data_IF_805480365142
#
_entry.id   IF_805480365142
#
_cell.length_a   1.000
_cell.length_b   1.000
_cell.length_c   1.000
_cell.angle_alpha   90.00
_cell.angle_beta   90.00
_cell.angle_gamma   90.00
#
_symmetry.space_group_name_H-M   'P 1'
#
loop_
_entity.id
_entity.type
_entity.pdbx_description
1 polymer ?
#
# COMPACT_ATOMS: atom_id res chain seq x y z
N UNK A 1 -0.64 60.57 10.62
CA UNK A 1 -2.11 60.49 10.19
C UNK A 1 -2.74 60.25 11.95
N UNK A 2 -3.54 60.89 11.95
CA UNK A 2 -4.37 60.44 13.31
C UNK A 2 -5.01 59.42 13.54
N UNK A 3 -4.76 58.52 14.52
CA UNK A 3 -5.10 57.28 14.33
C UNK A 3 -6.96 57.10 14.48
N UNK A 4 -7.32 58.29 14.59
CA UNK A 4 -9.04 58.05 14.51
C UNK A 4 -10.00 58.26 13.05
N UNK A 5 -8.84 58.56 12.20
CA UNK A 5 -9.18 58.77 10.63
C UNK A 5 -8.89 56.85 10.14
N UNK A 6 -8.02 56.22 10.69
CA UNK A 6 -7.91 54.77 10.19
C UNK A 6 -9.75 54.06 10.38
N UNK A 7 -9.94 54.00 11.80
CA UNK A 7 -11.74 53.37 12.21
C UNK A 7 -12.97 53.65 10.88
N UNK A 8 -12.32 54.74 10.38
CA UNK A 8 -13.86 54.82 9.27
C UNK A 8 -13.15 53.93 7.60
N UNK A 9 -11.81 53.61 7.57
CA UNK A 9 -11.55 52.48 6.55
C UNK A 9 -11.96 51.42 6.70
N UNK A 10 -13.01 50.87 8.04
CA UNK A 10 -13.64 49.48 7.73
C UNK A 10 -14.18 49.49 6.64
N UNK A 11 -13.59 48.51 6.16
CA UNK A 11 -14.53 47.87 4.39
C UNK A 11 -15.48 47.70 4.46
N UNK A 12 -16.99 48.44 3.77
CA UNK A 12 -18.23 48.45 3.96
C UNK A 12 -18.81 47.04 3.54
N UNK A 13 -18.77 46.46 3.95
CA UNK A 13 -19.51 44.90 3.72
C UNK A 13 -19.71 44.86 2.30
N UNK A 14 -19.03 44.10 1.17
CA UNK A 14 -19.48 43.93 -0.15
C UNK A 14 -20.87 43.25 0.01
N UNK A 15 -21.51 44.28 -1.03
CA UNK A 15 -22.78 43.70 -1.44
C UNK A 15 -23.88 42.65 -0.82
N UNK A 16 -22.69 41.66 -1.57
CA UNK A 16 -23.23 40.44 -1.09
C UNK A 16 -22.77 39.16 -0.07
N UNK A 17 -22.38 40.20 0.39
CA UNK A 17 -21.69 39.55 2.10
C UNK A 17 -23.48 40.18 3.31
N UNK A 18 -24.27 39.84 2.71
CA UNK A 18 -25.68 40.45 3.25
C UNK A 18 -25.49 38.95 4.26
N UNK A 19 -24.81 38.91 5.80
CA UNK A 19 -24.93 37.78 6.21
C UNK A 19 -26.49 37.68 6.50
N UNK A 20 -27.00 36.55 5.66
CA UNK A 20 -28.18 36.29 6.04
C UNK A 20 -28.00 35.62 7.08
N UNK A 21 -28.91 35.82 8.14
CA UNK A 21 -28.72 34.85 9.88
C UNK A 21 -28.61 33.83 9.52
N UNK A 22 -27.50 32.84 9.02
CA UNK A 22 -27.27 31.21 8.56
C UNK A 22 -28.18 30.98 9.58
N UNK A 23 -29.41 30.79 9.55
CA UNK A 23 -30.79 30.04 10.34
C UNK A 23 -29.40 28.71 10.65
N UNK A 24 -29.15 28.38 11.89
CA UNK A 24 -28.78 27.28 12.64
C UNK A 24 -28.84 26.53 11.74
N UNK A 25 -28.65 26.11 10.61
CA UNK A 25 -28.46 24.89 9.86
C UNK A 25 -28.33 24.21 10.86
N UNK A 26 -29.29 22.80 11.05
CA UNK A 26 -29.30 22.03 11.67
C UNK A 26 -28.15 20.99 11.61
N UNK A 27 -27.36 21.15 12.61
CA UNK A 27 -25.49 20.59 12.63
C UNK A 27 -26.05 18.90 12.01
N UNK A 28 -25.97 19.13 10.56
CA UNK A 28 -25.78 18.25 9.47
C UNK A 28 -25.08 17.36 9.88
N UNK A 29 -24.86 16.37 11.23
CA UNK A 29 -23.70 15.62 11.52
C UNK A 29 -23.43 14.98 10.49
N UNK A 30 -22.08 16.07 9.91
CA UNK A 30 -21.48 14.85 8.94
C UNK A 30 -20.91 13.19 8.80
N UNK A 31 -21.79 12.44 8.13
CA UNK A 31 -21.58 10.78 7.76
C UNK A 31 -20.12 10.89 6.93
N UNK A 32 -19.35 10.09 7.74
CA UNK A 32 -18.48 9.35 6.81
C UNK A 32 -18.87 8.52 5.50
N UNK A 33 -17.90 8.56 4.29
CA UNK A 33 -18.57 7.89 3.59
C UNK A 33 -18.94 6.41 4.22
N UNK A 34 -19.87 5.33 3.40
CA UNK A 34 -19.93 4.08 4.10
C UNK A 34 -19.22 2.87 3.00
N UNK A 35 -19.13 2.14 3.81
CA UNK A 35 -17.32 1.23 3.07
C UNK A 35 -18.54 0.24 1.71
N UNK A 36 -19.95 0.29 1.81
CA UNK A 36 -20.50 -0.03 0.30
C UNK A 36 -20.24 0.62 -0.84
N UNK A 37 -19.92 1.81 -0.70
CA UNK A 37 -19.17 2.33 -1.89
C UNK A 37 -18.18 1.90 -2.73
N UNK A 38 -17.24 1.26 -1.64
CA UNK A 38 -15.78 0.64 -2.48
C UNK A 38 -16.22 -1.12 -2.93
N UNK A 39 -15.72 -1.45 -3.50
CA UNK A 39 -15.66 -2.77 -4.07
C UNK A 39 -15.32 -3.16 -3.70
N UNK A 40 -15.91 -5.04 -3.30
CA UNK A 40 -15.36 -6.13 -2.35
C UNK A 40 -14.75 -7.55 -3.01
N UNK A 41 -13.65 -7.64 -2.50
CA UNK A 41 -13.02 -8.76 -3.54
C UNK A 41 -14.00 -10.08 -3.62
N UNK A 42 -14.28 -10.74 -4.72
CA UNK A 42 -14.81 -11.56 -5.06
C UNK A 42 -13.93 -12.98 -4.42
N UNK A 43 -15.46 -13.43 -3.84
CA UNK A 43 -14.69 -15.29 -3.09
C UNK A 43 -13.94 -15.91 -4.59
N UNK A 44 -14.29 -16.24 -5.53
CA UNK A 44 -13.44 -16.67 -6.54
C UNK A 44 -12.64 -16.05 -6.73
N UNK A 45 -11.91 -15.50 -6.70
CA UNK A 45 -10.79 -15.00 -6.80
C UNK A 45 -9.40 -15.44 -6.13
N UNK A 46 -9.99 -15.23 -4.83
CA UNK A 46 -8.85 -15.55 -4.11
C UNK A 46 -8.45 -17.54 -3.63
N UNK A 47 -9.29 -18.30 -4.25
CA UNK A 47 -9.07 -19.43 -4.63
C UNK A 47 -8.40 -20.20 -5.53
N UNK A 48 -8.25 -19.39 -6.75
CA UNK A 48 -7.24 -19.62 -7.77
C UNK A 48 -6.09 -19.14 -7.77
N UNK A 49 -5.66 -18.21 -6.90
CA UNK A 49 -4.44 -17.87 -6.83
C UNK A 49 -3.59 -19.22 -5.76
N UNK A 50 -4.36 -20.15 -5.39
CA UNK A 50 -3.81 -21.38 -4.33
C UNK A 50 -2.98 -22.17 -5.23
N UNK A 51 -3.48 -22.59 -6.12
CA UNK A 51 -2.76 -23.63 -7.54
C UNK A 51 -1.86 -23.30 -8.25
N UNK A 52 -0.88 -22.32 -8.03
CA UNK A 52 0.32 -22.44 -8.52
C UNK A 52 1.29 -23.45 -8.60
N UNK A 53 1.77 -24.64 -9.02
CA UNK A 53 2.25 -25.67 -9.69
C UNK A 53 3.47 -24.82 -9.57
N UNK A 54 4.05 -23.70 -9.87
CA UNK A 54 5.31 -23.02 -9.69
C UNK A 54 6.11 -22.68 -8.45
N UNK A 55 4.79 -22.96 -7.39
CA UNK A 55 4.95 -22.47 -5.85
C UNK A 55 5.44 -23.64 -5.09
N UNK A 56 5.31 -24.73 -5.69
CA UNK A 56 5.85 -26.24 -4.96
C UNK A 56 6.60 -26.26 -4.23
N UNK A 57 7.32 -26.04 -2.93
CA UNK A 57 8.45 -26.38 -2.32
C UNK A 57 9.39 -27.43 -3.29
N UNK A 58 9.08 -28.48 -3.21
CA UNK A 58 9.96 -29.60 -3.95
C UNK A 58 9.99 -29.34 -5.29
N UNK A 59 9.85 -28.66 -5.84
CA UNK A 59 10.04 -28.06 -7.90
C UNK A 59 11.66 -27.31 -7.11
N UNK A 60 11.12 -26.07 -6.45
CA UNK A 60 12.20 -24.74 -6.21
C UNK A 60 13.56 -25.32 -5.70
N UNK A 61 13.43 -26.38 -4.29
CA UNK A 61 14.52 -27.42 -4.07
C UNK A 61 15.10 -28.29 -4.89
N UNK A 62 14.75 -28.59 -5.54
CA UNK A 62 15.31 -29.81 -7.15
C UNK A 62 16.19 -28.79 -7.83
N UNK A 63 15.47 -27.31 -8.35
CA UNK A 63 15.98 -26.77 -8.99
C UNK A 63 17.70 -25.96 -8.35
N UNK A 64 17.58 -25.75 -7.03
CA UNK A 64 18.64 -25.18 -6.61
C UNK A 64 19.62 -26.85 -6.32
N UNK A 65 19.40 -27.70 -5.91
CA UNK A 65 20.01 -29.36 -6.06
C UNK A 65 20.65 -29.06 -7.16
N UNK A 66 20.12 -28.87 -8.50
CA UNK A 66 20.71 -28.80 -9.93
C UNK A 66 21.54 -28.37 -9.88
N UNK A 67 21.77 -26.46 -9.37
CA UNK A 67 22.59 -25.91 -9.37
C UNK A 67 23.86 -26.31 -8.13
N UNK A 68 23.47 -27.10 -8.00
CA UNK A 68 24.59 -27.36 -6.31
C UNK A 68 24.31 -26.66 -5.08
N UNK A 69 23.73 -26.28 -5.24
CA UNK A 69 23.12 -25.96 -3.80
C UNK A 69 21.72 -26.88 -2.59
N UNK A 70 22.23 -27.27 -1.85
CA UNK A 70 21.66 -27.77 -0.99
C UNK A 70 20.96 -27.06 0.15
N UNK A 71 19.69 -27.56 0.29
CA UNK A 71 18.89 -26.77 1.33
C UNK A 71 17.82 -27.39 1.80
N UNK A 72 16.34 -26.38 2.19
CA UNK A 72 14.89 -26.96 2.40
C UNK A 72 14.68 -25.57 2.41
N UNK A 73 13.63 -25.55 2.32
CA UNK A 73 12.23 -24.45 2.43
C UNK A 73 11.55 -24.80 3.99
N UNK A 74 11.71 -23.35 4.44
CA UNK A 74 11.31 -24.09 5.89
C UNK A 74 10.12 -23.01 6.01
N UNK A 75 9.53 -22.11 5.00
CA UNK A 75 8.25 -21.63 5.11
C UNK A 75 7.99 -20.86 3.67
N UNK A 76 6.81 -20.81 3.14
CA UNK A 76 6.25 -20.09 2.13
C UNK A 76 5.03 -19.34 2.50
N UNK A 77 5.09 -17.88 1.88
CA UNK A 77 4.33 -16.82 2.10
C UNK A 77 4.24 -16.41 0.87
N UNK A 78 2.23 -16.55 0.64
CA UNK A 78 1.82 -16.11 -0.78
C UNK A 78 1.58 -14.78 -0.27
N UNK A 79 1.83 -14.11 -1.14
CA UNK A 79 1.04 -12.54 -1.63
C UNK A 79 0.52 -12.25 -2.28
N UNK A 80 -0.32 -11.34 -2.73
CA UNK A 80 -1.01 -10.63 -3.92
C UNK A 80 -0.18 -10.87 -5.42
N UNK A 81 1.16 -10.58 -5.28
CA UNK A 81 1.29 -10.33 -6.44
C UNK A 81 2.97 -11.49 -6.59
N UNK A 82 3.78 -11.81 -5.31
CA UNK A 82 4.68 -12.80 -5.28
C UNK A 82 4.31 -13.54 -4.51
N UNK A 83 5.16 -14.65 -3.91
CA UNK A 83 5.17 -15.96 -2.84
C UNK A 83 6.61 -15.95 -2.72
N UNK A 84 7.21 -15.56 -1.44
CA UNK A 84 8.09 -15.45 -0.66
C UNK A 84 8.12 -17.09 -0.18
N UNK A 85 9.45 -17.16 -0.67
CA UNK A 85 9.96 -18.90 0.18
C UNK A 85 11.39 -18.98 0.44
N UNK A 86 11.02 -18.93 2.20
CA UNK A 86 12.09 -19.21 2.68
C UNK A 86 13.27 -20.11 2.98
N UNK A 87 14.18 -20.39 1.99
CA UNK A 87 15.27 -21.18 1.98
C UNK A 87 16.03 -21.04 3.10
N UNK A 88 16.60 -21.96 3.88
CA UNK A 88 16.81 -22.65 4.18
C UNK A 88 18.67 -23.74 4.01
N UNK A 89 19.42 -22.74 3.29
CA UNK A 89 20.83 -23.29 2.90
C UNK A 89 21.94 -24.31 4.19
N UNK A 90 21.88 -25.18 3.24
CA UNK A 90 22.65 -26.72 4.14
C UNK A 90 24.62 -25.66 4.62
N UNK A 91 24.97 -26.65 5.78
CA UNK A 91 25.99 -25.63 6.00
C UNK A 91 27.07 -25.16 4.87
N UNK A 92 27.71 -24.54 5.03
CA UNK A 92 29.14 -24.28 4.01
C UNK A 92 28.41 -23.75 2.68
N UNK A 93 26.58 -23.68 2.47
CA UNK A 93 26.96 -23.35 0.80
C UNK A 93 26.60 -21.16 1.11
N UNK A 94 27.49 -20.80 0.38
CA UNK A 94 27.60 -19.41 0.43
C UNK A 94 26.63 -18.97 -0.10
N UNK A 95 26.20 -17.49 0.63
CA UNK A 95 24.70 -17.07 -0.07
C UNK A 95 25.00 -16.34 -1.34
N UNK A 96 26.00 -15.91 -1.44
CA UNK A 96 26.76 -14.97 -2.59
C UNK A 96 26.47 -15.75 -3.93
N UNK A 97 26.42 -17.31 -3.58
CA UNK A 97 26.36 -18.51 -4.77
C UNK A 97 24.92 -18.27 -5.31
N UNK A 98 24.13 -18.40 -4.34
CA UNK A 98 22.20 -18.33 -4.34
C UNK A 98 22.10 -17.00 -5.15
N UNK A 99 22.56 -15.79 -4.53
CA UNK A 99 22.13 -14.99 -5.46
C UNK A 99 22.33 -14.50 -6.59
N UNK A 100 23.30 -14.96 -7.12
CA UNK A 100 23.94 -15.10 -8.06
C UNK A 100 22.86 -16.05 -9.40
N UNK A 101 22.24 -16.94 -9.01
CA UNK A 101 21.39 -17.49 -9.16
C UNK A 101 20.02 -16.99 -10.09
N UNK A 102 19.38 -15.55 -9.58
CA UNK A 102 18.16 -15.13 -9.57
C UNK A 102 17.76 -15.21 -11.34
N UNK A 103 18.83 -15.26 -12.29
CA UNK A 103 17.90 -15.42 -13.65
C UNK A 103 18.19 -17.10 -13.97
N UNK A 104 18.65 -17.86 -13.15
CA UNK A 104 18.87 -19.29 -13.42
C UNK A 104 17.79 -19.47 -13.13
N UNK A 105 17.46 -19.17 -11.88
CA UNK A 105 15.90 -19.63 -10.80
C UNK A 105 14.57 -18.93 -11.88
N UNK A 106 14.72 -17.35 -12.51
CA UNK A 106 13.68 -17.57 -12.97
C UNK A 106 13.24 -17.52 -14.29
N UNK A 107 14.59 -18.47 -15.02
CA UNK A 107 14.15 -19.26 -16.59
C UNK A 107 13.60 -20.66 -15.67
N UNK A 108 14.07 -21.11 -14.98
CA UNK A 108 13.66 -22.44 -14.62
C UNK A 108 12.20 -22.73 -13.99
N UNK A 109 11.83 -21.71 -13.26
CA UNK A 109 10.53 -21.46 -12.90
C UNK A 109 9.71 -20.75 -14.19
N UNK A 110 10.26 -20.23 -15.48
CA UNK A 110 9.18 -19.91 -16.36
C UNK A 110 8.74 -18.57 -16.00
N UNK A 111 9.73 -17.41 -14.73
CA UNK A 111 9.01 -16.36 -13.92
C UNK A 111 9.97 -15.55 -14.67
N UNK A 112 8.73 -14.00 -14.64
CA UNK A 112 9.49 -12.74 -15.30
C UNK A 112 10.48 -12.51 -14.69
N UNK A 113 11.02 -13.13 -13.66
CA UNK A 113 12.18 -12.29 -12.44
C UNK A 113 11.84 -13.43 -11.24
N UNK A 114 13.49 -13.56 -10.63
CA UNK A 114 13.65 -13.97 -9.23
C UNK A 114 14.13 -13.04 -8.29
N UNK A 115 14.11 -12.67 -7.30
CA UNK A 115 14.64 -11.50 -6.39
C UNK A 115 15.09 -12.62 -5.35
N UNK A 116 16.51 -12.10 -4.88
CA UNK A 116 16.69 -13.28 -3.73
C UNK A 116 17.22 -11.90 -3.14
N UNK A 117 17.11 -12.37 -1.60
CA UNK A 117 17.49 -11.27 -0.31
C UNK A 117 17.39 -12.56 0.79
N UNK A 118 18.74 -11.48 1.74
CA UNK A 118 19.07 -12.14 2.65
C UNK A 118 17.39 -11.80 3.75
N UNK A 119 17.17 -12.27 5.05
CA UNK A 119 16.34 -11.99 5.74
C UNK A 119 17.55 -11.95 7.12
N UNK A 120 17.19 -10.57 7.55
CA UNK A 120 17.72 -10.01 9.13
C UNK A 120 17.34 -10.98 10.15
N UNK A 121 18.41 -11.27 10.90
CA UNK A 121 18.05 -12.24 11.67
C UNK A 121 17.59 -13.51 11.75
N UNK A 122 17.64 -14.04 10.71
CA UNK A 122 17.30 -15.64 10.28
C UNK A 122 18.59 -15.85 9.59
N UNK A 123 19.32 -17.54 9.70
CA UNK A 123 19.97 -18.17 8.63
C UNK A 123 18.89 -18.28 7.47
N UNK A 124 17.87 -17.84 6.84
CA UNK A 124 16.94 -18.04 5.78
C UNK A 124 17.48 -16.73 5.03
N UNK A 125 17.24 -17.35 3.52
CA UNK A 125 17.16 -16.52 2.20
C UNK A 125 15.88 -16.72 1.93
N UNK A 126 15.39 -15.70 1.64
CA UNK A 126 14.25 -15.09 0.76
C UNK A 126 14.62 -15.29 -0.44
N UNK A 127 13.59 -16.03 -1.61
CA UNK A 127 13.60 -16.19 -2.65
C UNK A 127 12.40 -15.65 -3.57
N UNK A 128 11.72 -14.64 -3.73
CA UNK A 128 11.04 -14.29 -4.28
C UNK A 128 10.59 -14.71 -5.45
N UNK A 129 9.33 -14.76 -6.19
CA UNK A 129 8.69 -15.11 -7.35
C UNK A 129 7.53 -14.67 -7.47
N UNK A 130 7.18 -14.30 -9.12
CA UNK A 130 6.28 -13.63 -9.38
C UNK A 130 5.21 -14.56 -9.07
N UNK A 131 3.90 -14.05 -8.77
CA UNK A 131 2.24 -15.46 -9.18
C UNK A 131 2.20 -15.35 -10.69
N UNK A 132 2.01 -16.59 -11.05
CA UNK A 132 1.18 -16.30 -12.97
C UNK A 132 -0.01 -15.78 -12.59
N UNK A 133 -1.35 -15.70 -11.75
CA UNK A 133 -1.90 -14.93 -11.40
C UNK A 133 -1.27 -14.06 -10.43
N UNK A 134 -1.59 -12.67 -10.52
CA UNK A 134 -2.02 -11.34 -9.55
C UNK A 134 -3.13 -11.19 -8.93
N UNK A 135 -3.29 -11.37 -7.36
CA UNK A 135 -4.51 -10.76 -6.97
C UNK A 135 -4.72 -9.33 -7.28
N UNK A 136 -5.93 -8.90 -7.49
CA UNK A 136 -6.22 -7.48 -7.28
C UNK A 136 -6.37 -7.05 -5.67
N UNK A 137 -5.41 -5.93 -4.58
CA UNK A 137 -5.81 -5.68 -3.99
C UNK A 137 -7.05 -5.13 -3.68
N UNK A 138 -8.06 -4.41 -3.10
CA UNK A 138 -8.97 -3.87 -2.92
C UNK A 138 -8.89 -2.65 -1.52
N UNK A 139 -9.10 -1.42 -2.16
CA UNK A 139 -8.89 -0.56 -0.93
C UNK A 139 -10.11 -0.92 0.30
N UNK A 140 -10.98 -1.54 0.02
CA UNK A 140 -11.85 -2.00 1.06
C UNK A 140 -11.48 -2.91 2.34
N UNK A 141 -10.49 -3.62 1.83
CA UNK A 141 -9.91 -4.88 2.97
C UNK A 141 -8.93 -3.89 3.52
N UNK A 142 -8.22 -2.81 3.14
CA UNK A 142 -7.09 -2.47 4.01
C UNK A 142 -7.82 -1.62 5.16
N UNK A 143 -8.84 -0.67 4.48
CA UNK A 143 -9.67 0.29 4.95
C UNK A 143 -10.52 -0.58 6.18
N UNK A 144 -10.85 -1.31 6.05
CA UNK A 144 -11.59 -2.91 7.34
C UNK A 144 -10.93 -3.03 8.15
N UNK A 145 -9.68 -2.94 8.01
CA UNK A 145 -8.67 -3.55 8.99
C UNK A 145 -8.82 -2.49 10.30
N UNK A 146 -8.15 -3.40 11.29
CA UNK A 146 -8.67 -2.58 12.70
C UNK A 146 -7.32 -1.73 12.61
N UNK A 147 -6.22 -1.91 12.23
CA UNK A 147 -4.97 -1.10 12.30
C UNK A 147 -5.88 -0.01 11.78
N UNK A 148 -6.28 -0.07 10.79
CA UNK A 148 -6.80 1.64 9.84
C UNK A 148 -7.68 2.43 11.26
N UNK A 149 -8.74 1.58 12.11
CA UNK A 149 -8.61 2.40 13.57
C UNK A 149 -8.43 3.07 14.28
N UNK A 150 -6.77 2.49 14.48
CA UNK A 150 -5.89 2.57 15.75
C UNK A 150 -5.95 4.20 15.68
N UNK A 151 -6.17 4.41 17.08
CA UNK A 151 -6.46 6.05 17.50
C UNK A 151 -4.83 6.97 17.39
N UNK A 152 -3.63 5.98 17.48
CA UNK A 152 -2.78 6.76 17.44
C UNK A 152 -2.28 6.60 16.35
N UNK A 153 -2.42 6.65 15.07
CA UNK A 153 -2.40 6.62 13.69
C UNK A 153 -3.27 8.26 13.74
N UNK A 154 -2.42 9.38 13.06
CA UNK A 154 -3.24 10.84 13.46
C UNK A 154 -3.66 10.94 12.31
N UNK A 155 -2.98 10.45 11.00
CA UNK A 155 -3.24 10.48 9.48
C UNK A 155 -3.05 9.41 8.63
N UNK A 156 -4.24 8.30 9.00
CA UNK A 156 -3.61 7.12 8.24
C UNK A 156 -3.83 6.58 7.17
N UNK A 157 -3.02 6.59 6.17
CA UNK A 157 -3.50 5.63 4.94
C UNK A 157 -3.25 4.53 4.03
N UNK A 158 -3.76 4.09 3.49
CA UNK A 158 -3.78 2.91 3.26
C UNK A 158 -2.32 2.39 1.90
N UNK A 159 -1.24 1.81 2.20
CA UNK A 159 -0.56 1.71 1.43
C UNK A 159 -0.78 0.74 0.50
N UNK A 160 -1.27 -0.76 1.03
CA UNK A 160 -1.43 -2.12 -0.07
C UNK A 160 -1.36 -3.08 1.20
N UNK A 161 -0.92 -4.30 0.35
CA UNK A 161 -0.73 -5.88 1.14
C UNK A 161 1.03 -5.58 0.90
N UNK A 162 1.81 -6.92 2.17
CA UNK A 162 3.30 -7.03 2.07
C UNK A 162 3.03 -8.19 1.81
N UNK A 163 4.56 -8.91 1.11
CA UNK A 163 3.98 -9.79 0.48
C UNK A 163 3.90 -10.85 1.60
N UNK A 164 3.59 -10.72 2.47
CA UNK A 164 2.81 -12.06 2.95
C UNK A 164 1.49 -11.66 3.07
N UNK A 165 0.54 -10.57 1.83
CA UNK A 165 -1.04 -10.61 2.21
C UNK A 165 -1.23 -9.85 3.20
N UNK A 166 -0.44 -9.56 3.70
CA UNK A 166 -1.24 -8.65 5.01
C UNK A 166 -1.06 -6.84 5.07
N UNK A 167 -2.21 -6.18 5.48
CA UNK A 167 -2.41 -4.62 5.01
C UNK A 167 -1.64 -3.99 5.83
N UNK A 168 -0.63 -2.91 5.56
CA UNK A 168 -0.09 -2.22 5.56
C UNK A 168 -0.63 -0.63 5.73
N UNK A 169 -0.70 -0.30 6.45
CA UNK A 169 -0.81 1.26 6.79
C UNK A 169 -0.03 2.36 7.29
N UNK A 170 -0.26 3.74 6.89
CA UNK A 170 1.43 4.08 6.77
C UNK A 170 0.27 5.11 7.58
N UNK A 171 1.47 6.46 8.29
CA UNK A 171 0.70 7.50 9.54
C UNK A 171 1.01 8.62 8.32
N UNK A 172 0.66 9.27 7.59
CA UNK A 172 0.91 10.63 7.00
C UNK A 172 1.70 11.67 7.73
N UNK A 173 1.19 11.64 9.30
CA UNK A 173 1.72 12.92 9.85
C UNK A 173 2.80 12.85 10.55
N UNK A 174 3.72 11.27 10.33
CA UNK A 174 4.91 10.86 10.46
C UNK A 174 5.85 11.54 9.35
N UNK A 175 5.10 11.27 8.03
CA UNK A 175 6.18 11.95 6.81
C UNK A 175 5.51 13.45 6.68
N UNK A 176 6.38 14.52 7.37
CA UNK A 176 5.84 15.43 6.88
C UNK A 176 6.23 15.83 5.48
N UNK A 177 7.17 15.42 4.75
CA UNK A 177 7.38 15.59 3.32
C UNK A 177 7.23 13.87 2.44
N UNK A 178 6.42 13.65 1.40
CA UNK A 178 6.46 12.80 0.86
C UNK A 178 6.31 13.00 -0.67
N UNK A 179 7.48 12.27 -0.95
CA UNK A 179 7.92 12.43 -2.34
C UNK A 179 7.20 10.80 -2.80
N UNK A 180 6.66 11.25 -4.25
CA UNK A 180 5.73 9.75 -5.04
C UNK A 180 6.08 9.95 -6.17
N UNK A 181 7.53 8.81 -7.06
CA UNK A 181 7.59 8.94 -7.75
C UNK A 181 7.39 7.50 -8.77
N UNK A 182 7.45 7.70 -10.22
CA UNK A 182 7.49 6.64 -10.86
C UNK A 182 7.16 6.57 -12.27
N UNK A 183 7.16 6.08 -13.00
CA UNK A 183 7.10 6.15 -14.82
C UNK A 183 5.52 6.19 -15.07
N UNK A 184 5.49 6.52 -16.26
CA UNK A 184 3.59 6.38 -16.72
C UNK A 184 2.88 4.89 -16.83
N UNK A 185 1.89 5.08 -15.76
CA UNK A 185 1.42 3.68 -15.71
C UNK A 185 2.34 2.84 -14.09
N UNK A 186 2.87 3.73 -13.59
CA UNK A 186 3.20 2.73 -12.55
C UNK A 186 2.23 2.80 -11.27
N UNK A 187 0.57 3.59 -11.64
CA UNK A 187 -0.18 3.01 -10.30
C UNK A 187 0.13 4.79 -9.41
N UNK A 188 1.07 6.08 -9.83
CA UNK A 188 1.16 7.47 -8.97
C UNK A 188 -0.23 7.87 -8.92
N UNK A 189 -0.92 7.69 -9.70
CA UNK A 189 -2.28 8.42 -9.49
C UNK A 189 -3.47 7.91 -8.57
N UNK A 190 -3.40 6.28 -8.78
CA UNK A 190 -3.67 5.66 -8.02
C UNK A 190 -3.38 5.60 -6.56
N UNK A 191 -2.05 5.85 -6.24
CA UNK A 191 -1.58 6.09 -5.02
C UNK A 191 -2.48 7.20 -4.27
N UNK A 192 -1.97 8.10 -5.03
CA UNK A 192 -2.65 9.32 -4.32
C UNK A 192 -3.93 9.83 -4.07
N UNK A 193 -4.71 9.21 -4.93
CA UNK A 193 -6.36 8.67 -4.93
C UNK A 193 -6.46 8.50 -3.52
N UNK A 194 -5.89 7.02 -3.21
CA UNK A 194 -5.81 6.22 -1.95
C UNK A 194 -5.36 6.80 -1.03
N UNK A 195 -4.58 7.79 -0.55
CA UNK A 195 -4.26 8.34 0.32
C UNK A 195 -5.52 9.75 0.42
N UNK A 196 -5.73 9.79 -0.57
CA UNK A 196 -7.44 10.95 -0.01
C UNK A 196 -7.98 10.36 0.19
N UNK A 197 -8.38 9.39 -0.24
CA UNK A 197 -9.56 8.29 -0.05
C UNK A 197 -9.80 8.05 1.53
N UNK A 198 -8.42 7.39 1.67
CA UNK A 198 -8.05 6.60 2.74
C UNK A 198 -8.19 7.92 4.35
N UNK A 199 -8.05 9.11 3.89
CA UNK A 199 -8.33 10.28 4.64
C UNK A 199 -9.61 10.44 5.07
N UNK A 200 -11.00 10.66 3.76
CA UNK A 200 -11.57 11.00 3.33
C UNK A 200 -12.88 9.62 4.07
N UNK A 201 -12.19 8.39 4.42
CA UNK A 201 -12.89 7.66 5.10
C UNK A 201 -12.51 7.40 6.37
N UNK A 202 -11.74 8.18 7.18
CA UNK A 202 -11.36 8.32 8.59
C UNK A 202 -11.58 9.41 9.10
N UNK A 203 -11.68 11.11 8.12
CA UNK A 203 -12.01 12.05 9.05
C UNK A 203 -13.22 13.04 8.48
N UNK A 204 -13.83 13.65 9.20
CA UNK A 204 -14.57 14.45 8.75
C UNK A 204 -13.79 15.96 8.41
N UNK A 205 -14.50 16.68 7.92
CA UNK A 205 -13.97 18.16 7.46
C UNK A 205 -13.67 19.00 8.44
N UNK A 206 -13.70 18.68 9.86
CA UNK A 206 -13.44 19.31 10.81
C UNK A 206 -12.17 19.17 11.21
N UNK A 207 -11.19 17.94 11.12
CA UNK A 207 -10.77 17.08 11.57
C UNK A 207 -9.44 17.24 10.68
N UNK A 208 -10.01 16.98 9.01
CA UNK A 208 -8.87 17.36 7.99
C UNK A 208 -9.37 18.00 7.26
N UNK A 209 -8.67 18.72 6.35
CA UNK A 209 -8.85 19.57 5.36
C UNK A 209 -7.86 19.20 4.17
N UNK A 210 -7.78 19.73 2.77
CA UNK A 210 -7.05 19.82 1.72
C UNK A 210 -6.51 20.65 1.00
N UNK A 211 -5.54 21.18 1.09
CA UNK A 211 -5.35 21.89 -0.48
C UNK A 211 -4.56 21.07 -1.58
N UNK A 212 -5.30 20.99 -2.49
CA UNK A 212 -4.81 20.62 -3.53
C UNK A 212 -4.10 21.06 -5.22
N UNK A 213 -3.35 20.81 -4.96
CA UNK A 213 -2.77 21.71 -6.52
C UNK A 213 -2.39 20.97 -7.57
N UNK A 214 -3.60 21.04 -8.97
CA UNK A 214 -3.09 19.56 -10.21
C UNK A 214 -2.90 20.74 -11.39
N UNK A 215 -1.33 21.07 -11.39
CA UNK A 215 -1.19 21.40 -12.80
C UNK A 215 -1.25 21.18 -14.25
N UNK A 216 -1.77 19.59 -14.06
CA UNK A 216 -1.67 19.05 -15.61
C UNK A 216 -3.30 18.05 -15.78
N UNK A 217 -4.32 18.97 -14.59
CA UNK A 217 -5.97 18.87 -14.75
C UNK A 217 -5.85 17.41 -15.04
N UNK A 218 -5.28 16.30 -14.34
CA UNK A 218 -5.15 14.89 -14.18
C UNK A 218 -6.55 14.33 -13.99
#
# INVERSE_FOLDING_TARGET
>A
IPQDEIKNLIQEDLPFIKAEKIKELEKNKFKLPEFDLLKEPKKNERENSKKDEHNDPGFLEKILLDFGVNGSIKKISHGPVVTLNEFEPAAGVKVSKIINLSDDIARNTSSESARISTIPGRNTIGIELPNLLRENVYLSEILSNSDFKKKEIKLPIALGKNISGLPIIGDLASMPHLLIAGTTGSGKSVCINTIILSLLYRHTPEKCKFILIDPKML
#
